data_IF_389839118860
#
_entry.id   IF_389839118860
#
_cell.length_a   1.000
_cell.length_b   1.000
_cell.length_c   1.000
_cell.angle_alpha   90.00
_cell.angle_beta   90.00
_cell.angle_gamma   90.00
#
_symmetry.space_group_name_H-M   'P 1'
#
loop_
_entity.id
_entity.type
_entity.pdbx_description
1 polymer ?
#
# COMPACT_ATOMS: atom_id res chain seq x y z
N UNK A 1 0.63 -18.17 -3.05
CA UNK A 1 0.88 -16.83 -2.00
C UNK A 1 2.13 -15.93 -2.71
N UNK A 2 1.44 -14.73 -1.97
CA UNK A 2 2.25 -13.28 -2.57
C UNK A 2 2.78 -12.61 -1.94
N UNK A 3 3.85 -11.91 -1.20
CA UNK A 3 4.67 -11.19 -0.64
C UNK A 3 4.26 -9.68 -0.85
N UNK A 4 3.49 -8.83 0.24
CA UNK A 4 4.20 -7.26 -0.24
C UNK A 4 4.12 -6.56 0.80
N UNK A 5 4.82 -5.55 1.06
CA UNK A 5 5.33 -4.80 1.76
C UNK A 5 4.10 -4.11 2.23
N UNK A 6 3.69 -3.74 3.69
CA UNK A 6 2.83 -3.19 4.39
C UNK A 6 3.52 -2.09 5.36
N UNK A 7 2.46 -0.58 4.70
CA UNK A 7 2.91 0.73 5.72
C UNK A 7 1.94 1.12 6.27
N UNK A 8 1.63 1.26 7.39
CA UNK A 8 0.90 1.90 8.69
C UNK A 8 0.92 2.53 9.84
N UNK A 9 0.40 3.34 9.97
CA UNK A 9 0.50 4.18 11.33
C UNK A 9 -0.36 3.47 12.79
N UNK A 10 0.01 2.97 13.74
CA UNK A 10 0.02 2.25 14.66
C UNK A 10 -0.37 3.26 15.65
N UNK A 11 -1.54 3.90 16.05
CA UNK A 11 -2.63 5.06 16.98
C UNK A 11 -2.05 4.85 18.32
N UNK A 12 -1.88 3.32 18.95
CA UNK A 12 -1.90 2.94 20.54
C UNK A 12 -0.22 3.31 20.50
N UNK A 13 0.38 3.14 19.60
CA UNK A 13 1.76 3.16 19.89
C UNK A 13 2.53 4.51 19.58
N UNK A 14 1.55 5.25 18.55
CA UNK A 14 2.07 6.55 17.78
C UNK A 14 3.29 6.20 16.69
N UNK A 15 3.29 5.21 16.00
CA UNK A 15 4.40 4.72 15.20
C UNK A 15 4.11 4.57 14.10
N UNK A 16 5.35 4.87 12.96
CA UNK A 16 5.27 4.52 11.72
C UNK A 16 5.39 3.07 11.72
N UNK A 17 4.56 1.58 11.22
CA UNK A 17 4.82 0.91 11.49
C UNK A 17 4.85 -0.04 9.74
N UNK A 18 5.63 -1.15 9.69
CA UNK A 18 5.62 -1.59 8.50
C UNK A 18 6.12 -3.39 8.45
N UNK A 19 5.83 -3.54 8.05
CA UNK A 19 6.01 -5.39 7.92
C UNK A 19 5.61 -6.04 6.23
N UNK A 20 6.04 -6.80 6.62
CA UNK A 20 5.85 -8.19 5.06
C UNK A 20 4.81 -8.73 5.35
N UNK A 21 3.63 -8.97 4.37
CA UNK A 21 2.38 -9.79 4.75
C UNK A 21 2.45 -10.81 3.62
N UNK A 22 1.73 -11.77 3.89
CA UNK A 22 1.77 -12.42 2.62
C UNK A 22 0.12 -13.17 2.80
N UNK A 23 -0.41 -12.74 1.21
CA UNK A 23 -1.67 -12.95 1.09
C UNK A 23 -2.02 -13.70 0.22
N UNK A 24 -2.57 -14.55 -0.32
CA UNK A 24 -3.23 -15.60 -0.71
C UNK A 24 -3.87 -15.34 -2.20
N UNK A 25 -3.36 -16.13 -3.08
CA UNK A 25 -3.69 -15.52 -4.69
C UNK A 25 -4.15 -16.63 -5.45
N UNK A 26 -4.52 -17.85 -5.02
CA UNK A 26 -4.56 -19.32 -5.85
C UNK A 26 -5.81 -18.54 -6.53
N UNK A 27 -6.98 -17.42 -6.61
CA UNK A 27 -7.92 -17.11 -7.39
C UNK A 27 -7.77 -15.60 -7.11
N UNK A 28 -8.32 -14.63 -7.96
CA UNK A 28 -8.54 -13.63 -7.82
C UNK A 28 -9.65 -13.21 -7.22
N UNK A 29 -10.74 -13.71 -6.62
CA UNK A 29 -11.33 -13.55 -5.37
C UNK A 29 -10.83 -13.49 -4.51
N UNK A 30 -10.15 -14.42 -4.36
CA UNK A 30 -8.85 -14.87 -2.88
C UNK A 30 -8.42 -13.27 -2.31
N UNK A 31 -7.86 -12.93 -3.78
CA UNK A 31 -6.57 -12.13 -3.72
C UNK A 31 -7.04 -10.62 -3.41
N UNK A 32 -8.39 -10.65 -3.98
CA UNK A 32 -9.24 -9.41 -3.55
C UNK A 32 -9.53 -9.24 -2.03
N UNK A 33 -10.09 -10.64 -1.91
CA UNK A 33 -10.33 -10.50 -0.45
C UNK A 33 -9.29 -10.36 0.51
N UNK A 34 -7.86 -10.73 0.35
CA UNK A 34 -7.11 -10.43 1.65
C UNK A 34 -6.32 -8.79 1.47
N UNK A 35 -6.31 -8.47 0.06
CA UNK A 35 -6.24 -6.86 -0.21
C UNK A 35 -7.39 -5.80 0.65
N UNK A 36 -8.47 -6.02 0.15
CA UNK A 36 -9.71 -5.56 1.19
C UNK A 36 -9.50 -5.68 2.90
N UNK A 37 -9.24 -7.06 3.18
CA UNK A 37 -8.96 -7.29 4.46
C UNK A 37 -7.54 -6.60 5.48
N UNK A 38 -6.51 -6.42 4.35
CA UNK A 38 -5.34 -5.78 4.82
C UNK A 38 -5.47 -4.51 4.69
N UNK A 39 -5.86 -3.61 4.01
CA UNK A 39 -6.10 -2.27 3.68
C UNK A 39 -7.36 -1.96 4.85
N UNK A 40 -8.03 -2.57 5.61
CA UNK A 40 -9.65 -2.47 5.91
C UNK A 40 -10.55 -1.47 4.97
N UNK A 41 -10.43 -2.17 3.71
CA UNK A 41 -11.60 -1.57 3.42
C UNK A 41 -12.35 -2.31 2.40
N UNK A 42 -13.60 -1.61 1.24
CA UNK A 42 -14.45 -2.28 0.81
C UNK A 42 -13.77 -2.32 -0.61
N UNK A 43 -13.21 -1.30 -1.18
CA UNK A 43 -12.23 -1.18 -2.29
C UNK A 43 -11.00 -0.98 -2.24
N UNK A 44 -10.36 -0.32 -2.98
CA UNK A 44 -8.73 -0.32 -3.31
C UNK A 44 -8.51 0.57 -4.96
N UNK A 45 -7.75 1.16 -4.93
CA UNK A 45 -7.14 1.81 -6.11
C UNK A 45 -5.55 0.80 -6.13
N UNK A 46 -5.36 1.47 -7.73
CA UNK A 46 -3.97 1.44 -7.30
C UNK A 46 -2.93 2.39 -8.40
N UNK A 47 -1.74 2.69 -7.51
CA UNK A 47 -1.13 3.82 -7.86
C UNK A 47 0.48 3.78 -8.24
N UNK A 48 0.64 4.18 -8.99
CA UNK A 48 2.78 3.42 -9.81
C UNK A 48 3.46 4.22 -8.71
N UNK A 49 3.89 3.69 -8.40
CA UNK A 49 5.15 3.82 -7.04
C UNK A 49 6.43 4.15 -7.85
N UNK A 50 6.75 2.98 -8.65
CA UNK A 50 7.78 2.92 -9.92
C UNK A 50 7.58 2.39 -11.03
N UNK A 51 7.96 1.86 -12.13
CA UNK A 51 7.95 0.84 -13.13
C UNK A 51 7.56 -0.42 -12.45
N UNK A 52 8.28 -0.81 -11.53
CA UNK A 52 7.97 -1.81 -10.91
C UNK A 52 6.76 -2.48 -9.61
N UNK A 53 6.75 -1.06 -9.44
CA UNK A 53 6.17 -1.31 -8.17
C UNK A 53 4.83 -0.21 -7.87
N UNK A 54 3.44 -1.16 -7.77
CA UNK A 54 2.32 0.15 -7.43
C UNK A 54 2.39 -0.02 -5.72
N UNK A 55 1.40 1.03 -5.45
CA UNK A 55 0.79 1.06 -3.94
C UNK A 55 -0.59 0.94 -4.21
N UNK A 56 -1.27 0.04 -3.28
CA UNK A 56 -2.48 -0.45 -3.15
C UNK A 56 -3.07 0.43 -2.21
N UNK A 57 -3.98 1.66 -2.26
CA UNK A 57 -4.73 2.31 -0.88
C UNK A 57 -6.57 1.81 -1.08
N UNK A 58 -6.36 2.34 0.40
CA UNK A 58 -8.42 2.38 0.03
C UNK A 58 -8.74 3.76 -0.62
N UNK A 59 -9.84 3.06 -1.48
CA UNK A 59 -10.56 4.28 -2.00
C UNK A 59 -11.49 5.46 -1.41
N UNK A 60 -11.47 5.01 -0.31
CA UNK A 60 -12.26 5.67 0.57
C UNK A 60 -11.72 6.27 1.66
N UNK A 61 -10.56 5.86 1.62
CA UNK A 61 -9.56 6.29 2.82
C UNK A 61 -9.70 7.50 3.64
N UNK A 62 -10.46 8.56 2.73
CA UNK A 62 -10.37 9.71 3.34
C UNK A 62 -11.49 10.14 3.86
N UNK A 63 -12.38 9.76 3.80
CA UNK A 63 -13.58 9.37 4.16
C UNK A 63 -14.13 8.64 5.51
N UNK A 64 -13.01 7.91 5.88
CA UNK A 64 -13.22 7.26 7.40
C UNK A 64 -12.31 8.26 8.15
N UNK A 65 -12.92 7.95 9.34
CA UNK A 65 -12.29 8.62 11.13
C UNK A 65 -10.87 8.45 11.21
N UNK A 66 -10.72 9.40 11.58
CA UNK A 66 -9.10 8.96 12.63
C UNK A 66 -8.17 7.91 11.74
N UNK A 67 -8.29 8.00 10.60
CA UNK A 67 -7.07 7.35 9.25
C UNK A 67 -6.25 8.05 8.87
N UNK A 68 -4.77 7.42 9.08
CA UNK A 68 -3.79 8.32 8.65
C UNK A 68 -3.33 8.84 7.39
N UNK A 69 -2.88 9.68 7.10
CA UNK A 69 -2.89 10.44 5.58
C UNK A 69 -1.07 10.68 5.90
N UNK A 70 -1.06 9.80 4.73
CA UNK A 70 1.26 9.96 4.17
C UNK A 70 0.66 10.94 2.96
N UNK A 71 1.93 11.94 3.23
CA UNK A 71 2.53 12.07 1.98
C UNK A 71 3.91 10.81 1.42
N UNK A 72 3.46 10.74 0.10
CA UNK A 72 4.51 9.66 -0.15
C UNK A 72 5.24 10.69 -2.14
N UNK A 73 6.23 10.12 -1.80
CA UNK A 73 7.14 10.51 -2.89
C UNK A 73 7.70 9.24 -3.59
N UNK A 74 6.85 9.15 -4.95
CA UNK A 74 7.32 8.33 -5.94
C UNK A 74 8.58 8.29 -6.53
N UNK A 75 9.04 7.82 -7.20
CA UNK A 75 10.51 6.98 -7.68
C UNK A 75 10.57 8.03 -8.94
N UNK A 76 9.40 8.46 -9.31
CA UNK A 76 9.53 9.65 -10.67
C UNK A 76 9.24 10.87 -9.98
N UNK A 77 9.19 11.46 -8.97
CA UNK A 77 9.37 12.41 -8.39
C UNK A 77 7.98 12.65 -8.02
N UNK A 78 7.01 12.25 -8.47
CA UNK A 78 5.60 12.72 -8.03
C UNK A 78 5.11 12.57 -6.89
N UNK A 79 4.79 13.35 -6.67
CA UNK A 79 3.73 13.09 -4.58
C UNK A 79 2.07 12.89 -4.57
N UNK A 80 2.01 12.22 -3.79
CA UNK A 80 0.71 11.61 -3.29
C UNK A 80 0.34 11.88 -2.07
N UNK A 81 -1.17 12.31 -1.69
CA UNK A 81 -1.73 11.93 -0.36
C UNK A 81 -2.04 10.71 -0.31
N UNK A 82 -2.05 10.08 0.61
CA UNK A 82 -2.49 8.53 0.43
C UNK A 82 -3.18 8.45 1.95
N UNK A 83 -4.31 7.99 1.79
CA UNK A 83 -5.17 7.76 3.27
C UNK A 83 -5.06 6.27 3.64
N UNK A 84 -4.80 6.33 5.08
CA UNK A 84 -5.14 4.64 5.46
C UNK A 84 -4.10 3.79 5.64
N UNK A 85 -3.66 2.36 4.92
CA UNK A 85 -2.79 1.61 5.52
C UNK A 85 -2.40 1.94 3.92
N UNK A 86 -1.09 1.47 3.31
CA UNK A 86 -0.55 1.50 2.23
C UNK A 86 0.35 0.18 1.88
N UNK A 87 -0.16 -0.70 1.08
CA UNK A 87 0.25 -2.05 0.34
C UNK A 87 0.77 -2.13 -0.90
N UNK A 88 2.43 -2.07 -0.71
CA UNK A 88 3.19 -2.32 -2.38
C UNK A 88 3.60 -3.82 -2.03
N UNK A 89 3.19 -3.69 -3.85
CA UNK A 89 3.48 -4.74 -4.61
C UNK A 89 3.76 -4.57 -5.47
N UNK A 90 4.61 -5.64 -6.21
CA UNK A 90 5.69 -5.61 -8.08
C UNK A 90 4.30 -5.96 -8.76
N UNK A 91 4.06 -5.13 -9.84
CA UNK A 91 3.32 -4.90 -11.09
C UNK A 91 4.24 -6.11 -11.74
N UNK A 92 3.33 -7.57 -12.44
CA UNK A 92 3.94 -7.91 -13.13
C UNK A 92 2.74 -7.63 -14.40
N UNK A 93 3.59 -7.01 -15.71
CA UNK A 93 3.09 -6.45 -16.91
C UNK A 93 2.86 -7.82 -17.77
N UNK A 94 1.55 -8.11 -18.02
CA UNK A 94 1.26 -9.61 -18.93
C UNK A 94 0.44 -8.36 -20.16
N UNK A 95 0.42 -9.23 -20.86
CA UNK A 95 0.04 -8.51 -22.48
C UNK A 95 -1.45 -8.27 -22.59
N UNK A 96 -2.31 -8.93 -21.72
CA UNK A 96 -3.43 -8.58 -21.49
C UNK A 96 -4.31 -7.81 -19.99
N UNK A 97 -3.37 -7.90 -18.55
CA UNK A 97 -3.62 -6.82 -18.18
C UNK A 97 -2.52 -6.80 -16.92
N UNK A 98 -2.62 -6.15 -16.06
CA UNK A 98 -1.44 -5.78 -14.74
C UNK A 98 -1.85 -6.58 -13.55
N UNK A 99 -1.03 -7.58 -13.04
CA UNK A 99 -1.07 -8.73 -12.45
C UNK A 99 -0.32 -8.08 -11.65
N UNK A 100 -0.81 -8.70 -10.16
CA UNK A 100 0.08 -8.06 -8.45
C UNK A 100 1.20 -9.08 -8.38
N UNK A 101 2.31 -9.17 -8.42
CA UNK A 101 3.59 -9.27 -8.08
C UNK A 101 3.73 -9.34 -6.55
N UNK A 102 4.82 -10.56 -6.25
CA UNK A 102 5.62 -10.35 -5.08
C UNK A 102 6.76 -9.66 -4.85
N UNK A 103 7.05 -8.71 -3.80
CA UNK A 103 8.43 -8.04 -3.57
C UNK A 103 9.21 -9.07 -3.72
N UNK A 104 10.70 -8.69 -3.76
CA UNK A 104 11.72 -9.06 -3.36
C UNK A 104 12.58 -8.32 -2.39
N UNK A 105 13.52 -9.01 -1.80
CA UNK A 105 14.41 -8.61 -0.46
C UNK A 105 15.10 -7.22 -0.99
N UNK A 106 15.26 -6.95 -2.64
CA UNK A 106 15.79 -5.54 -2.73
C UNK A 106 15.04 -4.64 -2.21
N UNK A 107 13.59 -4.77 -2.96
CA UNK A 107 12.59 -3.95 -3.32
C UNK A 107 12.36 -3.67 -1.25
N UNK A 108 12.37 -4.74 -0.65
CA UNK A 108 12.25 -4.17 0.95
C UNK A 108 13.19 -3.69 1.50
N UNK A 109 14.79 -3.54 1.13
CA UNK A 109 15.94 -2.66 1.42
C UNK A 109 15.20 -1.40 1.19
N UNK A 110 14.95 -1.09 -0.93
CA UNK A 110 14.92 -0.05 -0.96
C UNK A 110 13.83 0.49 0.01
N UNK A 111 12.82 -0.06 0.41
CA UNK A 111 11.62 0.97 0.64
C UNK A 111 12.15 1.19 2.56
N UNK A 112 12.87 0.49 3.08
CA UNK A 112 13.28 0.87 4.24
C UNK A 112 14.52 2.21 4.19
N UNK A 113 15.36 2.39 3.37
CA UNK A 113 16.68 3.30 3.04
C UNK A 113 16.42 4.17 2.19
N UNK A 114 15.68 4.25 1.30
CA UNK A 114 14.89 5.00 0.09
C UNK A 114 13.60 5.83 0.09
N UNK A 115 12.81 5.11 0.68
CA UNK A 115 11.34 5.62 0.77
C UNK A 115 11.25 7.08 1.68
N UNK A 116 10.45 7.70 0.28
CA UNK A 116 10.48 9.58 0.74
C UNK A 116 9.21 9.52 1.26
N UNK A 117 8.51 9.04 2.82
CA UNK A 117 7.52 9.15 3.09
C UNK A 117 6.87 10.06 4.41
N UNK A 118 6.42 10.93 4.83
CA UNK A 118 5.67 11.54 5.55
C UNK A 118 4.34 11.56 6.39
N UNK A 119 4.24 11.09 7.97
CA UNK A 119 2.87 11.74 8.25
C UNK A 119 2.08 12.60 7.86
N UNK A 120 0.78 13.06 7.01
CA UNK A 120 0.58 14.69 7.46
C UNK A 120 -0.29 14.47 8.62
N UNK A 121 -1.00 13.85 9.48
CA UNK A 121 -1.92 13.32 10.68
C UNK A 121 -3.25 12.30 10.21
N UNK A 122 -4.16 12.79 10.63
CA UNK A 122 -5.49 11.99 10.70
C UNK A 122 -6.35 13.00 10.23
N UNK A 123 -7.74 12.09 9.21
CA UNK A 123 -8.75 12.48 8.60
C UNK A 123 -9.37 13.02 10.13
N UNK A 124 -9.92 13.91 10.36
CA UNK A 124 -10.88 14.80 11.15
C UNK A 124 -12.16 13.30 11.57
N UNK A 125 -12.47 13.09 12.73
CA UNK A 125 -13.59 12.88 13.39
C UNK A 125 -14.63 13.62 12.84
N UNK A 126 -15.86 12.87 12.61
CA UNK A 126 -17.29 13.30 11.70
C UNK A 126 -17.52 14.14 13.03
#
# INVERSE_FOLDING_TARGET
>A
MIQAYMLYFDTDTTKLKAEVIKMRNETSDELDRELKHHLVSDGYEFLDYSSEIAVIVDDRGFEKTLNPVFELTCEYGDTHRLAGRLIFVRNIENEDSVDVGSITYEDIFHFRTGMVIKLLGVTKEK
#
